data_IF_134833335608
#
_entry.id   IF_134833335608
#
_cell.length_a   1.000
_cell.length_b   1.000
_cell.length_c   1.000
_cell.angle_alpha   90.00
_cell.angle_beta   90.00
_cell.angle_gamma   90.00
#
_symmetry.space_group_name_H-M   'P 1'
#
loop_
_entity.id
_entity.type
_entity.pdbx_description
1 polymer ?
#
# COMPACT_ATOMS: atom_id res chain seq x y z
N UNK A 1 -17.24 11.46 -12.83
CA UNK A 1 -15.73 10.51 -12.92
C UNK A 1 -14.92 11.35 -13.57
N UNK A 2 -15.09 11.70 -14.77
CA UNK A 2 -13.97 12.33 -15.63
C UNK A 2 -13.02 13.99 -14.64
N UNK A 3 -14.33 14.43 -14.33
CA UNK A 3 -13.42 15.81 -13.72
C UNK A 3 -12.99 15.26 -12.54
N UNK A 4 -13.40 14.66 -11.61
CA UNK A 4 -12.70 13.73 -10.68
C UNK A 4 -10.74 13.84 -10.71
N UNK A 5 -10.87 12.83 -12.15
CA UNK A 5 -10.06 12.16 -12.63
C UNK A 5 -9.05 13.55 -12.84
N UNK A 6 -9.53 14.59 -14.07
CA UNK A 6 -8.61 15.53 -14.58
C UNK A 6 -7.78 16.44 -12.85
N UNK A 7 -9.03 16.42 -12.06
CA UNK A 7 -8.41 17.05 -11.27
C UNK A 7 -7.14 16.23 -10.59
N UNK A 8 -7.50 15.25 -9.99
CA UNK A 8 -6.40 14.37 -9.36
C UNK A 8 -4.97 14.36 -10.38
N UNK A 9 -5.25 14.06 -11.52
CA UNK A 9 -4.40 13.72 -12.66
C UNK A 9 -3.90 15.18 -13.73
N UNK A 10 -3.31 16.09 -13.20
CA UNK A 10 -3.80 17.22 -13.92
C UNK A 10 -2.99 17.37 -15.29
N UNK A 11 -3.23 17.38 -16.58
CA UNK A 11 -2.56 17.42 -17.77
C UNK A 11 -2.42 15.81 -18.39
N UNK A 12 -3.50 14.99 -17.86
CA UNK A 12 -3.75 13.71 -18.67
C UNK A 12 -4.86 14.17 -18.98
N UNK A 13 -5.28 13.23 -20.13
CA UNK A 13 -6.91 13.17 -20.25
C UNK A 13 -7.52 12.04 -19.46
N UNK A 14 -8.80 12.77 -18.87
CA UNK A 14 -9.05 11.88 -17.83
C UNK A 14 -9.81 10.42 -18.86
N UNK A 15 -9.97 10.48 -19.82
CA UNK A 15 -11.06 8.89 -20.43
C UNK A 15 -9.67 8.28 -20.90
N UNK A 16 -8.40 8.34 -21.28
CA UNK A 16 -7.34 7.80 -20.68
C UNK A 16 -6.60 6.76 -19.85
N UNK A 17 -6.79 7.99 -19.04
CA UNK A 17 -6.53 7.68 -17.46
C UNK A 17 -7.50 6.66 -17.28
N UNK A 18 -9.05 6.47 -17.48
CA UNK A 18 -10.07 5.61 -17.06
C UNK A 18 -9.52 4.22 -17.48
N UNK A 19 -9.81 4.41 -19.03
CA UNK A 19 -9.34 2.91 -19.77
C UNK A 19 -8.26 2.70 -19.48
N UNK A 20 -7.21 3.10 -19.17
CA UNK A 20 -6.05 2.23 -18.39
C UNK A 20 -6.43 1.42 -17.28
N UNK A 21 -7.02 2.59 -15.82
CA UNK A 21 -7.77 1.48 -15.02
C UNK A 21 -8.46 0.68 -15.30
N UNK A 22 -9.55 0.04 -16.24
CA UNK A 22 -10.11 -0.33 -16.62
C UNK A 22 -10.01 -1.45 -16.77
N UNK A 23 -8.80 -1.21 -18.23
CA UNK A 23 -7.89 -2.65 -18.60
C UNK A 23 -7.53 -3.07 -17.66
N UNK A 24 -6.48 -2.73 -16.29
CA UNK A 24 -5.96 -3.29 -15.58
C UNK A 24 -7.16 -3.63 -14.45
N UNK A 25 -8.03 -3.10 -14.17
CA UNK A 25 -9.03 -4.10 -13.61
C UNK A 25 -9.77 -5.49 -13.81
N UNK A 26 -9.88 -5.34 -15.23
CA UNK A 26 -10.24 -6.37 -16.08
C UNK A 26 -11.71 -6.30 -16.11
N UNK A 27 -12.61 -5.34 -15.26
CA UNK A 27 -13.71 -5.11 -14.53
C UNK A 27 -14.46 -3.63 -15.04
N UNK A 28 -15.33 -3.34 -15.78
CA UNK A 28 -15.63 -2.17 -16.32
C UNK A 28 -17.36 -1.51 -15.40
N UNK A 29 -17.74 -2.15 -14.07
CA UNK A 29 -18.56 -2.15 -13.31
C UNK A 29 -18.57 -1.54 -12.05
N UNK A 30 -16.92 -1.12 -11.35
CA UNK A 30 -17.05 -0.35 -10.08
C UNK A 30 -16.12 0.49 -10.60
N UNK A 31 -16.81 1.85 -10.31
CA UNK A 31 -16.27 3.31 -10.61
C UNK A 31 -15.45 3.54 -9.24
N UNK A 32 -15.82 3.05 -8.35
CA UNK A 32 -15.15 3.31 -6.46
C UNK A 32 -14.22 2.55 -6.22
N UNK A 33 -13.63 1.45 -7.19
CA UNK A 33 -12.77 0.86 -6.42
C UNK A 33 -11.41 1.32 -7.69
N UNK A 34 -12.08 1.57 -8.93
CA UNK A 34 -10.85 2.49 -9.75
C UNK A 34 -11.10 3.96 -9.33
N UNK A 35 -11.90 5.26 -8.38
CA UNK A 35 -11.48 5.99 -8.07
C UNK A 35 -10.39 5.66 -7.05
N UNK A 36 -10.48 4.52 -6.11
CA UNK A 36 -9.69 4.48 -4.86
C UNK A 36 -8.45 3.93 -5.50
N UNK A 37 -8.06 3.30 -6.71
CA UNK A 37 -6.60 2.55 -7.69
C UNK A 37 -6.19 3.98 -7.77
N UNK A 38 -7.08 4.87 -8.82
CA UNK A 38 -6.39 6.36 -9.35
C UNK A 38 -5.95 6.89 -8.25
N UNK A 39 -6.50 6.88 -7.08
CA UNK A 39 -6.18 7.90 -6.16
C UNK A 39 -5.05 7.87 -5.43
N UNK A 40 -5.07 6.81 -5.20
CA UNK A 40 -3.71 5.64 -4.21
C UNK A 40 -2.86 5.94 -4.91
N UNK A 41 -2.76 5.79 -6.63
CA UNK A 41 -1.35 6.07 -7.22
C UNK A 41 -0.98 7.31 -7.64
N UNK A 42 -1.92 7.75 -7.03
CA UNK A 42 -1.20 9.79 -8.14
C UNK A 42 -1.27 10.16 -6.92
N UNK A 43 -1.52 10.10 -5.27
CA UNK A 43 -1.39 10.51 -4.24
C UNK A 43 -0.51 9.89 -3.20
N UNK A 44 -0.37 8.74 -3.44
CA UNK A 44 0.81 8.06 -2.62
C UNK A 44 1.54 6.95 -3.39
N UNK A 45 1.43 6.26 -4.12
CA UNK A 45 1.99 5.72 -5.11
C UNK A 45 3.29 5.57 -6.04
N UNK A 46 2.85 6.41 -6.56
CA UNK A 46 3.51 6.90 -7.45
C UNK A 46 4.79 8.38 -7.09
N UNK A 47 4.14 9.07 -6.86
CA UNK A 47 5.00 10.27 -5.56
C UNK A 47 5.82 9.23 -4.90
N UNK A 48 5.61 8.21 -4.12
CA UNK A 48 6.74 7.89 -3.17
C UNK A 48 8.05 7.01 -3.96
N UNK A 49 7.05 6.41 -4.95
CA UNK A 49 8.01 5.63 -6.48
C UNK A 49 8.87 6.73 -7.02
N UNK A 50 8.67 7.65 -7.40
CA UNK A 50 9.43 9.06 -7.95
C UNK A 50 10.61 9.39 -6.88
N UNK A 51 10.20 9.73 -5.29
CA UNK A 51 11.21 10.04 -4.85
C UNK A 51 12.25 9.26 -4.09
N UNK A 52 11.52 8.03 -4.18
CA UNK A 52 12.92 6.96 -3.90
C UNK A 52 13.71 6.76 -4.96
N UNK A 53 13.71 6.72 -6.45
CA UNK A 53 13.82 6.85 -7.57
C UNK A 53 15.41 8.01 -7.53
N UNK A 54 14.73 9.22 -7.11
CA UNK A 54 15.17 10.16 -7.05
C UNK A 54 16.21 10.44 -6.48
N UNK A 55 16.05 9.80 -5.13
CA UNK A 55 17.02 9.43 -3.70
C UNK A 55 18.22 8.00 -3.96
N UNK A 56 18.05 7.44 -4.98
CA UNK A 56 18.64 5.68 -5.42
C UNK A 56 19.77 6.68 -6.56
N UNK A 57 19.04 7.33 -7.28
CA UNK A 57 19.84 8.29 -8.23
C UNK A 57 21.22 9.17 -7.50
N UNK A 58 21.22 9.49 -6.41
CA UNK A 58 22.04 10.37 -5.83
C UNK A 58 23.23 8.98 -5.18
N UNK A 59 23.06 8.00 -5.63
CA UNK A 59 23.69 6.86 -4.38
C UNK A 59 23.40 6.30 -3.05
N UNK A 60 21.76 6.69 -2.59
CA UNK A 60 21.68 6.40 -1.06
C UNK A 60 21.10 5.30 -1.63
N UNK A 61 21.06 4.44 -0.24
CA UNK A 61 20.41 2.85 0.08
C UNK A 61 18.58 3.25 -0.30
N UNK A 62 17.99 3.22 -0.86
CA UNK A 62 16.13 3.09 -0.42
C UNK A 62 15.71 1.32 -0.33
N UNK A 63 14.79 1.60 0.45
CA UNK A 63 14.13 0.55 0.75
C UNK A 63 12.63 0.59 0.72
N UNK A 64 11.60 0.04 -0.23
CA UNK A 64 10.29 0.73 -0.40
C UNK A 64 9.49 -0.70 0.11
N UNK A 65 8.64 -0.68 0.79
CA UNK A 65 7.51 -2.02 0.88
C UNK A 65 6.29 -1.26 0.93
N UNK A 66 5.25 -2.00 0.59
CA UNK A 66 4.02 -2.20 0.58
C UNK A 66 3.20 -2.98 1.26
N UNK A 67 2.21 -2.59 1.54
CA UNK A 67 1.42 -3.52 2.83
C UNK A 67 -0.11 -3.77 1.70
N UNK A 68 -0.32 -4.93 1.53
CA UNK A 68 -1.68 -5.96 1.11
C UNK A 68 -2.51 -6.17 2.02
N UNK A 69 -2.20 -6.60 3.61
CA UNK A 69 -2.68 -6.95 4.32
C UNK A 69 -4.18 -6.06 4.65
N UNK A 70 -5.44 -6.84 4.27
CA UNK A 70 -6.60 -5.99 4.58
C UNK A 70 -7.21 -5.57 5.52
N UNK A 71 -6.79 -5.64 6.65
CA UNK A 71 -6.94 -4.90 7.81
C UNK A 71 -8.08 -5.60 8.59
N UNK A 72 -8.85 -5.24 9.68
CA UNK A 72 -10.41 -5.13 9.58
C UNK A 72 -11.59 -5.28 8.89
N UNK A 73 -11.52 -4.88 7.51
CA UNK A 73 -12.57 -5.08 6.77
C UNK A 73 -11.72 -5.32 5.26
N UNK A 74 -12.34 -7.03 5.25
CA UNK A 74 -11.87 -7.51 4.16
C UNK A 74 -12.55 -7.42 2.54
N UNK A 75 -13.49 -6.40 2.76
CA UNK A 75 -13.82 -5.54 1.58
C UNK A 75 -13.18 -3.90 1.21
N UNK A 76 -12.58 -3.73 2.01
CA UNK A 76 -11.78 -2.41 1.96
C UNK A 76 -10.07 -2.47 1.59
N UNK A 77 -9.74 -3.72 1.81
CA UNK A 77 -8.40 -3.93 1.44
C UNK A 77 -7.59 -3.51 2.56
N UNK A 78 -6.17 -2.99 2.20
CA UNK A 78 -5.39 -2.06 2.74
C UNK A 78 -5.50 -0.94 2.62
N UNK A 79 -6.35 0.18 3.63
CA UNK A 79 -6.54 1.38 3.69
C UNK A 79 -5.60 1.69 3.83
N UNK A 80 -5.44 3.10 4.39
CA UNK A 80 -4.63 4.66 4.59
C UNK A 80 -4.15 4.15 6.08
N UNK A 81 -2.59 4.12 6.24
CA UNK A 81 -2.34 3.96 7.62
C UNK A 81 -2.32 2.46 7.96
N UNK A 82 -3.12 1.92 7.72
CA UNK A 82 -3.37 0.28 8.33
C UNK A 82 -2.27 -0.16 8.52
N UNK A 83 -0.79 -0.02 8.41
CA UNK A 83 0.65 -0.38 9.06
C UNK A 83 1.07 0.08 10.07
N UNK A 84 0.36 1.05 10.74
CA UNK A 84 0.60 1.68 11.79
C UNK A 84 0.16 1.10 12.77
N UNK A 85 -0.90 0.33 12.61
CA UNK A 85 -1.48 -0.36 14.20
C UNK A 85 -0.48 -1.98 14.08
N UNK A 86 0.17 -2.43 13.17
CA UNK A 86 0.36 -3.72 12.37
C UNK A 86 1.73 -2.95 13.41
N UNK A 87 2.24 -2.29 13.30
CA UNK A 87 3.99 -2.02 13.42
C UNK A 87 3.93 -1.43 14.99
N UNK A 88 2.99 -0.70 15.28
CA UNK A 88 3.33 -0.48 16.73
C UNK A 88 2.27 -1.75 17.90
N UNK A 89 1.72 -2.53 17.38
CA UNK A 89 0.90 -3.56 18.30
C UNK A 89 -0.58 -3.02 18.42
N UNK A 90 -0.54 -2.53 18.11
CA UNK A 90 -2.46 -1.76 18.44
C UNK A 90 -3.31 -2.31 17.51
N UNK A 91 -3.09 -3.48 16.78
CA UNK A 91 -3.93 -4.42 16.11
C UNK A 91 -4.76 -5.29 16.53
N UNK A 92 -3.83 -5.74 18.01
CA UNK A 92 -5.08 -6.71 19.17
C UNK A 92 -5.08 -5.64 20.59
N UNK A 93 -4.84 -4.56 20.55
CA UNK A 93 -5.46 -4.03 22.04
C UNK A 93 -6.62 -3.51 22.42
N UNK A 94 -8.03 -3.87 21.79
CA UNK A 94 -9.50 -3.79 21.90
C UNK A 94 -9.72 -2.36 21.39
N UNK A 95 -9.09 -1.66 20.72
CA UNK A 95 -9.26 -0.40 20.55
C UNK A 95 -9.38 -0.08 18.96
N UNK A 96 -9.10 1.25 18.47
CA UNK A 96 -9.24 2.03 17.17
C UNK A 96 -8.26 1.21 16.41
N UNK A 97 -6.88 0.65 16.86
CA UNK A 97 -5.80 0.19 15.71
C UNK A 97 -6.50 -1.20 15.69
N UNK A 98 -7.30 -2.02 16.05
CA UNK A 98 -7.53 -3.16 15.95
C UNK A 98 -8.82 -3.24 14.61
N UNK A 99 -9.64 -2.28 14.82
CA UNK A 99 -10.67 -1.84 13.44
C UNK A 99 -9.78 -1.26 12.66
N UNK A 100 -8.46 -0.73 12.35
CA UNK A 100 -8.04 -0.21 11.18
C UNK A 100 -7.36 -1.33 10.64
N UNK A 101 -6.64 -2.35 11.27
CA UNK A 101 -5.45 -2.89 10.62
C UNK A 101 -5.50 -5.12 11.70
N UNK A 102 -6.26 -4.78 12.54
CA UNK A 102 -6.78 -6.13 13.04
C UNK A 102 -7.35 -7.33 11.96
N UNK A 103 -7.83 -7.94 12.98
CA UNK A 103 -8.86 -9.04 12.43
C UNK A 103 -9.11 -9.63 11.17
N UNK A 104 -7.97 -10.19 10.42
CA UNK A 104 -8.06 -10.40 8.90
C UNK A 104 -7.15 -11.89 9.67
N UNK A 105 -7.24 -13.26 8.99
CA UNK A 105 -6.13 -14.14 8.77
C UNK A 105 -5.00 -13.85 8.70
N UNK A 106 -3.74 -14.24 9.41
CA UNK A 106 -2.72 -13.88 8.95
C UNK A 106 -2.19 -12.84 9.82
N UNK A 107 -2.66 -11.85 10.39
CA UNK A 107 -2.30 -10.16 11.12
C UNK A 107 -1.12 -10.59 11.72
N UNK A 108 -0.75 -11.23 12.92
CA UNK A 108 -0.33 -11.37 13.45
C UNK A 108 0.95 -11.72 12.90
N UNK A 109 1.16 -12.64 11.80
CA UNK A 109 2.28 -13.01 10.82
C UNK A 109 2.64 -12.00 10.03
N UNK A 110 2.08 -11.05 9.54
CA UNK A 110 2.18 -9.40 9.03
C UNK A 110 2.77 -8.94 10.08
N UNK A 111 1.96 -8.61 10.98
CA UNK A 111 2.55 -7.43 11.87
C UNK A 111 4.11 -8.19 12.17
N UNK A 112 4.57 -9.34 12.67
CA UNK A 112 6.01 -9.87 13.20
C UNK A 112 6.62 -9.01 12.23
N UNK A 113 6.61 -9.80 10.71
CA UNK A 113 6.97 -9.59 9.75
C UNK A 113 7.85 -8.02 9.39
N UNK A 114 6.51 -6.89 9.70
CA UNK A 114 6.41 -5.79 9.38
C UNK A 114 7.54 -5.52 10.71
N UNK A 115 7.18 -5.62 11.90
CA UNK A 115 8.48 -5.29 12.82
C UNK A 115 9.80 -5.55 13.03
N UNK A 116 9.57 -7.11 12.18
CA UNK A 116 11.21 -7.42 11.92
C UNK A 116 12.14 -6.67 11.07
N UNK A 117 10.84 -6.32 10.13
CA UNK A 117 11.88 -5.38 8.98
C UNK A 117 12.12 -4.22 9.76
N UNK A 118 11.21 -3.50 10.06
CA UNK A 118 11.90 -2.18 10.55
C UNK A 118 13.17 -2.01 12.00
N UNK A 119 12.96 -3.03 12.59
CA UNK A 119 14.06 -3.28 13.88
C UNK A 119 15.29 -3.73 13.24
N UNK A 120 15.15 -4.53 11.62
CA UNK A 120 16.41 -4.88 11.03
C UNK A 120 16.61 -3.37 10.61
N UNK A 121 16.17 -2.64 10.11
CA UNK A 121 16.87 -1.59 9.11
C UNK A 121 17.15 -0.72 10.23
N UNK A 122 16.48 -0.03 11.95
CA UNK A 122 16.92 0.70 12.72
C UNK A 122 18.22 0.06 12.80
N UNK A 123 18.59 -0.98 12.90
CA UNK A 123 19.57 -1.57 13.87
C UNK A 123 20.85 -1.54 13.12
N UNK A 124 20.97 -2.28 11.58
CA UNK A 124 21.76 -2.80 10.88
C UNK A 124 21.60 -1.44 9.28
N UNK A 125 20.85 -0.69 8.81
CA UNK A 125 20.37 -0.59 7.64
C UNK A 125 20.18 -1.17 6.58
N UNK A 126 19.27 -2.22 6.96
CA UNK A 126 19.03 -3.28 5.94
C UNK A 126 17.71 -3.62 6.87
N UNK A 127 16.67 -3.68 5.83
CA UNK A 127 15.50 -4.45 6.26
C UNK A 127 15.62 -5.63 6.04
N UNK A 128 16.59 -6.48 5.58
CA UNK A 128 16.47 -7.88 5.29
C UNK A 128 15.91 -8.71 4.32
N UNK A 129 15.59 -7.97 3.41
CA UNK A 129 14.79 -8.06 1.89
C UNK A 129 16.08 -7.86 0.37
N UNK A 130 16.38 -8.85 -0.44
CA UNK A 130 16.53 -8.30 -1.46
C UNK A 130 16.11 -7.41 -2.41
N UNK A 131 16.33 -6.35 -3.21
CA UNK A 131 15.86 -5.70 -4.37
C UNK A 131 14.73 -4.69 -3.68
N UNK A 132 14.01 -4.06 -4.76
CA UNK A 132 13.29 -2.35 -3.85
C UNK A 132 12.25 -2.81 -3.59
N UNK A 133 11.46 -3.55 -3.65
CA UNK A 133 10.15 -3.48 -3.00
C UNK A 133 9.70 -4.46 -2.14
N UNK A 134 9.52 -4.72 -1.46
CA UNK A 134 9.02 -5.95 -0.08
C UNK A 134 7.56 -5.77 -0.42
N UNK A 135 6.43 -6.96 -0.17
CA UNK A 135 5.00 -6.73 0.30
C UNK A 135 4.59 -7.55 1.10
N UNK A 136 4.35 -6.89 2.07
CA UNK A 136 3.48 -7.26 3.53
C UNK A 136 1.83 -8.13 3.11
N UNK A 137 1.68 -9.60 3.46
CA UNK A 137 -0.14 -10.09 3.32
C UNK A 137 0.30 -10.32 1.66
N UNK A 138 0.69 -9.69 0.70
CA UNK A 138 0.78 -10.37 -0.52
C UNK A 138 0.29 -11.63 -0.97
N UNK A 139 1.15 -12.71 -0.21
CA UNK A 139 0.84 -13.96 -0.29
C UNK A 139 -0.39 -14.60 0.29
N UNK A 140 -0.99 -13.71 0.85
CA UNK A 140 -2.75 -14.45 1.74
C UNK A 140 -3.64 -14.81 0.30
N UNK A 141 -3.76 -15.06 -0.68
CA UNK A 141 -4.74 -15.22 -1.84
C UNK A 141 -4.52 -16.58 -2.49
N UNK A 142 -3.44 -17.21 -1.90
CA UNK A 142 -3.42 -18.62 -2.19
C UNK A 142 -4.02 -19.87 -0.82
N UNK A 143 -5.20 -19.34 -0.70
CA UNK A 143 -5.84 -20.68 -0.40
C UNK A 143 -7.53 -20.84 -1.02
#
# INVERSE_FOLDING_TARGET
MPDIVAHLCPGQDPHEVLDRYYDRAGDRTDDVALLVAITTDTIVAAPAARWADARAATGARVYRYRVDHPGAGAQLRATHTTEVPLLFGTWNDGGPGERLGGQAPGTERVAGALVQAWAAFVHAGSPGWEGDLEVFGGALTNA
#
